data_IF_701634369793
#
_entry.id   IF_701634369793
#
_cell.length_a   1.000
_cell.length_b   1.000
_cell.length_c   1.000
_cell.angle_alpha   90.00
_cell.angle_beta   90.00
_cell.angle_gamma   90.00
#
_symmetry.space_group_name_H-M   'P 1'
#
loop_
_entity.id
_entity.type
_entity.pdbx_description
1 polymer ?
#
# COMPACT_ATOMS: atom_id res chain seq x y z
N UNK A 1 -39.78 49.32 -17.00
CA UNK A 1 -41.24 49.09 -16.32
C UNK A 1 -41.13 48.00 -15.59
N UNK A 2 -40.73 48.30 -14.13
CA UNK A 2 -40.29 47.33 -13.52
C UNK A 2 -41.48 46.14 -12.88
N UNK A 3 -41.38 45.25 -12.68
CA UNK A 3 -42.33 44.23 -11.16
C UNK A 3 -41.47 42.93 -10.92
N UNK A 4 -40.74 43.51 -9.47
CA UNK A 4 -40.29 42.82 -8.57
C UNK A 4 -41.47 41.45 -8.21
N UNK A 5 -41.17 39.78 -8.54
CA UNK A 5 -41.71 38.84 -7.73
C UNK A 5 -41.14 38.57 -6.58
N UNK A 6 -41.55 38.89 -5.52
CA UNK A 6 -40.93 38.34 -4.53
C UNK A 6 -41.35 36.49 -4.16
N UNK A 7 -40.92 36.00 -3.63
CA UNK A 7 -41.13 34.66 -3.27
C UNK A 7 -41.41 34.74 -1.44
N UNK A 8 -42.54 34.29 -1.01
CA UNK A 8 -42.95 34.29 -0.09
C UNK A 8 -42.95 33.18 0.30
N UNK A 9 -41.90 32.55 1.17
CA UNK A 9 -41.74 30.94 1.65
C UNK A 9 -42.49 31.28 3.30
N UNK A 10 -43.60 30.51 2.81
CA UNK A 10 -44.22 30.40 4.49
C UNK A 10 -43.94 29.75 5.86
N UNK A 11 -43.42 31.36 6.65
CA UNK A 11 -42.95 30.63 8.31
C UNK A 11 -44.24 29.29 8.70
N UNK A 12 -43.72 28.42 8.78
CA UNK A 12 -44.32 27.21 9.74
C UNK A 12 -44.41 27.72 11.18
N UNK A 13 -45.66 28.25 11.65
CA UNK A 13 -45.73 28.28 12.86
C UNK A 13 -45.82 27.17 13.71
N UNK A 14 -44.89 27.55 14.65
CA UNK A 14 -44.34 26.25 15.58
C UNK A 14 -45.03 26.46 16.78
N UNK A 15 -45.85 25.29 17.32
CA UNK A 15 -47.00 25.50 18.00
C UNK A 15 -46.07 25.28 19.65
N UNK A 16 -46.24 26.34 20.10
CA UNK A 16 -45.82 26.41 21.31
C UNK A 16 -46.68 25.99 22.50
N UNK A 17 -46.32 24.91 23.61
CA UNK A 17 -47.24 24.42 24.46
C UNK A 17 -47.28 25.30 25.69
N UNK A 18 -47.91 26.13 26.20
CA UNK A 18 -47.89 26.70 27.52
C UNK A 18 -47.90 25.66 28.56
N UNK A 19 -47.04 26.00 29.43
CA UNK A 19 -46.89 25.25 30.57
C UNK A 19 -45.53 24.33 30.86
N UNK A 20 -44.57 24.79 30.24
CA UNK A 20 -43.00 23.97 31.02
C UNK A 20 -42.66 25.04 32.01
N UNK A 21 -41.95 24.90 33.12
CA UNK A 21 -41.32 25.27 34.11
C UNK A 21 -40.22 25.77 33.09
N UNK A 22 -39.31 27.01 33.74
CA UNK A 22 -37.97 27.58 33.68
C UNK A 22 -37.30 26.74 34.42
N UNK A 23 -36.67 25.75 33.74
CA UNK A 23 -35.20 25.05 34.46
C UNK A 23 -34.27 25.17 33.18
N UNK A 24 -33.41 26.06 33.34
CA UNK A 24 -32.47 26.33 32.66
C UNK A 24 -31.26 25.94 32.89
N UNK A 25 -31.00 24.21 32.31
CA UNK A 25 -30.32 23.57 32.01
C UNK A 25 -30.17 23.21 31.06
N UNK A 26 -28.76 24.01 30.22
CA UNK A 26 -28.66 23.54 28.60
C UNK A 26 -28.19 21.70 28.87
N UNK A 27 -28.50 21.16 28.66
CA UNK A 27 -28.50 19.10 28.53
C UNK A 27 -27.26 19.62 27.29
N UNK A 28 -26.16 19.90 27.56
CA UNK A 28 -25.16 19.35 26.65
C UNK A 28 -24.99 18.00 26.73
N UNK A 29 -25.95 17.02 25.67
CA UNK A 29 -26.01 16.30 25.00
C UNK A 29 -24.38 16.02 24.93
N UNK A 30 -23.68 15.49 25.70
CA UNK A 30 -22.10 14.86 25.35
C UNK A 30 -22.66 13.95 24.16
N UNK A 31 -22.09 14.37 22.68
CA UNK A 31 -22.58 13.38 21.89
C UNK A 31 -21.35 12.19 22.32
N UNK A 32 -22.03 11.01 23.14
CA UNK A 32 -21.34 9.77 23.09
C UNK A 32 -20.74 9.08 21.86
N UNK A 33 -19.40 9.23 21.85
CA UNK A 33 -18.62 8.38 20.84
C UNK A 33 -18.40 7.27 21.74
N UNK A 34 -18.43 6.12 20.40
CA UNK A 34 -18.62 5.04 20.87
C UNK A 34 -16.97 4.40 19.88
N UNK A 35 -16.05 3.54 21.25
CA UNK A 35 -14.78 3.10 19.94
C UNK A 35 -14.83 1.82 20.07
N UNK A 36 -15.16 1.60 18.46
CA UNK A 36 -15.47 -0.20 18.00
C UNK A 36 -13.61 -0.01 17.51
N UNK A 37 -13.84 -1.24 18.70
CA UNK A 37 -12.27 -2.20 18.34
C UNK A 37 -12.15 -2.99 17.34
N UNK A 38 -11.42 -3.02 16.10
CA UNK A 38 -10.85 -3.58 14.92
C UNK A 38 -10.17 -5.33 15.90
N UNK A 39 -10.63 -6.03 15.92
CA UNK A 39 -9.96 -7.60 15.92
C UNK A 39 -10.09 -8.38 14.73
N UNK A 40 -8.68 -9.22 14.64
CA UNK A 40 -8.62 -10.75 13.64
C UNK A 40 -8.76 -11.98 14.74
N UNK A 41 -9.72 -12.19 13.91
CA UNK A 41 -9.77 -13.92 15.22
C UNK A 41 -9.35 -15.31 13.87
N UNK A 42 -8.81 -14.96 12.78
CA UNK A 42 -8.19 -15.75 11.95
C UNK A 42 -6.66 -16.69 12.53
N UNK A 43 -6.86 -17.78 12.73
CA UNK A 43 -5.59 -18.33 13.28
C UNK A 43 -4.50 -19.11 12.34
N UNK A 44 -2.99 -18.86 12.28
CA UNK A 44 -2.04 -19.59 11.11
C UNK A 44 -2.18 -20.55 10.82
N UNK A 45 -2.67 -21.24 11.61
CA UNK A 45 -2.52 -23.11 11.06
C UNK A 45 -4.18 -23.07 10.46
N UNK A 46 -4.88 -22.67 10.52
CA UNK A 46 -6.49 -22.37 9.12
C UNK A 46 -5.92 -21.56 8.00
N UNK A 47 -5.12 -20.25 8.11
CA UNK A 47 -4.20 -19.96 6.81
C UNK A 47 -3.47 -21.29 6.32
N UNK A 48 -2.86 -21.39 7.03
CA UNK A 48 -1.90 -23.19 6.30
C UNK A 48 -2.38 -23.50 5.49
N UNK A 49 -3.59 -24.25 6.04
CA UNK A 49 -3.96 -25.23 4.92
C UNK A 49 -4.72 -24.45 3.67
N UNK A 50 -5.08 -23.46 3.96
CA UNK A 50 -5.85 -22.72 2.56
C UNK A 50 -4.50 -22.07 2.10
N UNK A 51 -3.47 -21.68 2.42
CA UNK A 51 -1.95 -21.37 1.67
C UNK A 51 -1.42 -22.67 0.91
N UNK A 52 -1.20 -23.53 2.11
CA UNK A 52 -0.57 -24.77 0.81
C UNK A 52 -1.20 -25.57 -0.23
N UNK A 53 -2.53 -25.38 -0.07
CA UNK A 53 -3.64 -26.22 -1.68
C UNK A 53 -3.81 -24.72 -2.26
N UNK A 54 -3.51 -23.39 -1.98
CA UNK A 54 -3.61 -22.76 -2.82
C UNK A 54 -2.20 -22.63 -4.12
N UNK A 55 -1.08 -22.72 -3.23
CA UNK A 55 0.46 -22.66 -3.53
C UNK A 55 0.52 -24.41 -4.62
N UNK A 56 -0.03 -25.32 -4.00
CA UNK A 56 0.39 -26.18 -5.04
C UNK A 56 -0.75 -26.35 -6.02
N UNK A 57 -2.18 -25.65 -6.11
CA UNK A 57 -2.30 -25.38 -7.30
C UNK A 57 -1.98 -24.58 -8.23
N UNK A 58 -1.50 -23.74 -7.65
CA UNK A 58 -0.67 -22.30 -8.51
C UNK A 58 0.09 -23.02 -9.05
N UNK A 59 1.15 -23.76 -8.34
CA UNK A 59 2.49 -24.41 -9.20
C UNK A 59 1.76 -25.38 -10.19
N UNK A 60 0.87 -26.48 -9.85
CA UNK A 60 0.66 -27.24 -10.99
C UNK A 60 -0.43 -26.66 -12.21
N UNK A 61 -1.53 -25.44 -12.07
CA UNK A 61 -1.75 -24.73 -13.20
C UNK A 61 -0.97 -23.70 -13.69
N UNK A 62 0.35 -23.61 -13.37
CA UNK A 62 1.40 -22.35 -14.11
C UNK A 62 0.71 -21.02 -13.96
N UNK A 63 -0.11 -20.87 -12.72
CA UNK A 63 -0.27 -19.61 -11.90
C UNK A 63 -1.46 -19.81 -12.65
N UNK A 64 -2.33 -20.38 -13.57
CA UNK A 64 -3.72 -20.11 -13.72
C UNK A 64 -4.72 -20.26 -12.41
N UNK A 65 -4.43 -20.80 -11.53
CA UNK A 65 -5.18 -20.73 -10.15
C UNK A 65 -5.18 -19.35 -9.47
N UNK A 66 -4.44 -18.51 -9.30
CA UNK A 66 -3.86 -17.12 -9.27
C UNK A 66 -4.98 -16.85 -8.37
N UNK A 67 -6.02 -16.23 -9.37
CA UNK A 67 -7.31 -15.13 -8.90
C UNK A 67 -7.92 -16.25 -8.12
N UNK A 68 -8.19 -17.93 -8.20
CA UNK A 68 -9.23 -18.20 -6.95
C UNK A 68 -8.07 -18.29 -5.79
N UNK A 69 -7.05 -18.30 -6.12
CA UNK A 69 -6.04 -18.61 -4.47
C UNK A 69 -6.27 -16.94 -4.04
N UNK A 70 -6.05 -16.13 -4.60
CA UNK A 70 -5.94 -14.59 -3.93
C UNK A 70 -7.90 -14.42 -3.61
N UNK A 71 -8.96 -15.04 -4.18
CA UNK A 71 -10.38 -14.73 -3.79
C UNK A 71 -10.35 -15.94 -2.00
N UNK A 72 -9.72 -16.71 -2.39
CA UNK A 72 -10.02 -17.29 -1.27
C UNK A 72 -9.07 -16.88 -0.24
N UNK A 73 -7.98 -16.44 -0.02
CA UNK A 73 -7.22 -15.17 0.64
C UNK A 73 -7.99 -14.37 1.13
N UNK A 74 -8.29 -13.60 0.35
CA UNK A 74 -9.06 -12.15 0.58
C UNK A 74 -10.73 -12.46 1.47
N UNK A 75 -11.23 -13.68 1.17
CA UNK A 75 -11.89 -13.98 1.95
C UNK A 75 -11.74 -14.22 3.32
N UNK A 76 -10.76 -15.04 3.58
CA UNK A 76 -10.18 -15.51 5.18
C UNK A 76 -10.01 -14.42 5.79
N UNK A 77 -9.16 -13.21 4.92
CA UNK A 77 -8.81 -12.11 6.57
C UNK A 77 -10.09 -11.41 6.29
N UNK A 78 -10.64 -11.16 5.43
CA UNK A 78 -11.89 -9.93 5.28
C UNK A 78 -12.82 -10.48 6.49
N UNK A 79 -13.41 -11.85 6.56
CA UNK A 79 -14.49 -12.80 7.14
C UNK A 79 -13.90 -12.87 8.27
N UNK A 80 -12.69 -13.15 8.84
CA UNK A 80 -11.88 -12.90 10.03
C UNK A 80 -11.75 -11.37 10.72
N UNK A 81 -12.30 -10.62 10.13
CA UNK A 81 -11.63 -9.40 10.87
C UNK A 81 -13.28 -8.60 11.15
N UNK A 82 -13.14 -8.64 12.38
CA UNK A 82 -14.00 -7.85 12.83
C UNK A 82 -14.07 -6.80 13.57
N UNK A 83 -15.02 -5.68 13.30
CA UNK A 83 -15.10 -3.92 14.00
C UNK A 83 -16.33 -4.07 14.85
N UNK A 84 -15.80 -4.03 15.90
CA UNK A 84 -16.67 -3.62 17.50
C UNK A 84 -16.97 -5.21 17.28
N UNK A 85 -18.50 -5.80 17.04
CA UNK A 85 -18.68 -6.87 17.37
C UNK A 85 -19.31 -7.67 15.79
N UNK A 86 -18.92 -6.79 14.76
CA UNK A 86 -19.83 -7.37 13.65
C UNK A 86 -18.08 -7.67 12.72
N UNK A 87 -18.69 -9.16 12.16
CA UNK A 87 -17.44 -9.41 10.87
C UNK A 87 -17.84 -8.39 9.59
N UNK A 88 -16.18 -8.18 9.23
CA UNK A 88 -16.53 -7.99 7.68
C UNK A 88 -16.98 -8.85 6.63
N UNK A 89 -17.66 -9.38 5.53
CA UNK A 89 -18.15 -9.75 4.84
C UNK A 89 -17.01 -9.37 3.47
N UNK A 90 -16.95 -10.60 2.64
CA UNK A 90 -16.45 -10.70 1.61
C UNK A 90 -17.14 -11.49 0.21
N UNK A 91 -17.39 -10.75 -0.93
CA UNK A 91 -18.24 -11.03 -1.67
C UNK A 91 -17.91 -11.31 -3.32
N UNK A 92 -16.68 -11.43 -3.60
CA UNK A 92 -16.34 -10.99 -5.10
C UNK A 92 -16.11 -12.56 -5.54
N UNK A 93 -16.58 -12.70 -6.53
CA UNK A 93 -16.88 -14.33 -7.34
C UNK A 93 -15.23 -14.07 -8.14
N UNK A 94 -14.48 -15.56 -8.02
CA UNK A 94 -13.47 -16.39 -8.32
C UNK A 94 -13.53 -16.23 -9.80
N UNK A 95 -14.28 -16.22 -10.27
CA UNK A 95 -14.47 -16.66 -12.11
C UNK A 95 -14.38 -14.98 -12.45
N UNK A 96 -15.25 -13.89 -12.11
CA UNK A 96 -14.94 -12.46 -12.23
C UNK A 96 -13.22 -12.15 -11.95
N UNK A 97 -12.81 -12.57 -10.89
CA UNK A 97 -11.32 -12.18 -11.19
C UNK A 97 -10.35 -13.06 -11.89
N UNK A 98 -11.10 -14.20 -12.44
CA UNK A 98 -10.26 -14.76 -13.08
C UNK A 98 -10.03 -14.32 -14.77
N UNK A 99 -11.60 -13.77 -15.19
CA UNK A 99 -11.78 -13.05 -16.25
C UNK A 99 -10.53 -11.71 -16.30
N UNK A 100 -10.80 -11.07 -15.46
CA UNK A 100 -9.56 -10.06 -14.99
C UNK A 100 -7.96 -10.06 -15.79
N UNK A 101 -7.89 -10.86 -14.27
CA UNK A 101 -6.77 -11.76 -14.71
C UNK A 101 -5.94 -12.15 -15.98
N UNK A 102 -7.20 -12.76 -16.47
CA UNK A 102 -6.85 -13.10 -18.69
C UNK A 102 -6.63 -11.96 -19.05
N UNK A 103 -7.13 -10.82 -19.09
CA UNK A 103 -6.97 -9.81 -19.73
C UNK A 103 -5.60 -9.09 -18.80
N UNK A 104 -5.23 -9.03 -18.04
CA UNK A 104 -3.91 -8.58 -17.81
C UNK A 104 -2.82 -9.23 -18.28
N UNK A 105 -2.92 -11.04 -17.96
CA UNK A 105 -1.94 -11.61 -18.43
C UNK A 105 -1.76 -11.13 -19.92
N UNK A 106 -2.84 -11.43 -20.79
CA UNK A 106 -2.54 -10.89 -22.37
C UNK A 106 -2.14 -9.86 -23.04
N UNK A 107 -2.21 -9.07 -22.29
CA UNK A 107 -1.85 -7.43 -22.08
C UNK A 107 0.02 -7.77 -21.87
N UNK A 108 0.00 -8.19 -20.64
CA UNK A 108 1.69 -8.31 -20.35
C UNK A 108 2.22 -9.06 -21.32
N UNK A 109 1.73 -9.91 -21.90
CA UNK A 109 2.36 -10.90 -22.72
C UNK A 109 2.31 -9.93 -24.29
N UNK A 110 1.36 -9.14 -24.57
CA UNK A 110 1.71 -8.10 -25.76
C UNK A 110 2.69 -7.38 -25.26
N UNK A 111 2.65 -6.86 -24.25
CA UNK A 111 3.54 -5.86 -23.88
C UNK A 111 5.21 -6.79 -23.78
N UNK A 112 5.44 -7.63 -23.63
CA UNK A 112 6.80 -8.42 -23.43
C UNK A 112 6.73 -8.71 -25.19
N UNK A 113 5.76 -9.47 -26.04
CA UNK A 113 5.94 -9.74 -27.39
C UNK A 113 6.43 -7.92 -28.32
N UNK A 114 5.93 -6.94 -28.25
CA UNK A 114 6.36 -5.74 -28.58
C UNK A 114 7.72 -5.49 -28.11
N UNK A 115 8.15 -5.37 -27.00
CA UNK A 115 9.53 -4.91 -26.52
C UNK A 115 10.27 -5.61 -26.56
N UNK A 116 10.34 -6.96 -27.00
CA UNK A 116 11.52 -8.08 -27.06
C UNK A 116 10.99 -8.15 -29.22
N UNK A 117 10.03 -8.34 -29.95
CA UNK A 117 10.50 -8.43 -31.24
C UNK A 117 10.32 -6.76 -31.95
N UNK A 118 9.55 -6.28 -30.98
CA UNK A 118 9.70 -4.65 -32.29
C UNK A 118 10.02 -3.85 -31.01
N UNK A 119 11.30 -4.01 -30.79
CA UNK A 119 11.82 -2.55 -29.59
C UNK A 119 11.64 -1.35 -30.29
N UNK A 120 11.64 -1.30 -31.61
CA UNK A 120 11.60 0.14 -31.89
C UNK A 120 9.87 1.07 -31.52
N UNK A 121 9.14 0.08 -30.98
CA UNK A 121 7.85 0.61 -30.70
C UNK A 121 7.74 0.39 -29.31
N UNK A 122 8.43 -0.18 -28.71
CA UNK A 122 9.00 -0.22 -26.62
C UNK A 122 8.36 1.28 -26.03
N UNK A 123 8.45 2.51 -26.49
CA UNK A 123 7.65 3.53 -26.27
C UNK A 123 6.13 3.55 -26.05
N UNK A 124 5.74 2.96 -27.56
CA UNK A 124 3.86 2.85 -27.14
C UNK A 124 3.83 2.17 -26.11
N UNK A 125 4.29 0.77 -26.38
CA UNK A 125 4.18 0.11 -25.05
C UNK A 125 3.97 0.78 -23.63
N UNK A 126 4.54 1.52 -23.37
CA UNK A 126 4.76 2.39 -22.16
C UNK A 126 3.61 3.40 -21.56
N UNK A 127 3.40 3.93 -22.93
CA UNK A 127 2.43 4.74 -23.30
C UNK A 127 1.12 4.24 -22.98
N UNK A 128 1.29 3.30 -23.57
CA UNK A 128 -0.13 2.41 -23.21
C UNK A 128 -0.42 2.04 -21.75
N UNK A 129 0.81 1.63 -21.05
CA UNK A 129 0.43 1.25 -19.92
C UNK A 129 0.27 2.72 -18.89
N UNK A 130 0.99 3.48 -19.38
CA UNK A 130 0.93 4.69 -18.29
C UNK A 130 -0.77 5.48 -18.63
N UNK A 131 -1.16 5.11 -19.53
CA UNK A 131 -3.02 5.50 -19.71
C UNK A 131 -3.75 4.33 -19.27
N UNK A 132 -3.14 3.13 -19.73
CA UNK A 132 -4.37 2.01 -18.24
C UNK A 132 -4.06 1.92 -17.19
N UNK A 133 -3.15 2.20 -16.71
CA UNK A 133 -2.38 1.88 -15.63
C UNK A 133 -3.16 2.40 -13.83
N UNK A 134 -3.71 3.87 -14.37
CA UNK A 134 -4.34 5.07 -13.14
C UNK A 134 -5.94 4.28 -13.07
N UNK A 135 -6.56 3.88 -14.31
CA UNK A 135 -8.20 3.03 -14.26
C UNK A 135 -7.65 1.98 -13.77
N UNK A 136 -7.01 1.03 -14.30
CA UNK A 136 -6.73 -0.48 -13.33
C UNK A 136 -6.73 -0.31 -12.24
N UNK A 137 -6.00 0.72 -11.53
CA UNK A 137 -5.40 0.75 -10.09
C UNK A 137 -6.82 1.22 -9.43
N UNK A 138 -7.70 2.22 -10.07
CA UNK A 138 -8.79 2.69 -9.63
C UNK A 138 -9.92 1.92 -9.72
N UNK A 139 -10.41 0.61 -10.41
CA UNK A 139 -11.22 -0.28 -10.98
C UNK A 139 -10.50 -1.24 -9.40
N UNK A 140 -9.09 -1.42 -8.96
CA UNK A 140 -8.78 -2.60 -8.12
C UNK A 140 -9.51 -2.12 -6.70
N UNK A 141 -9.39 -0.64 -6.54
CA UNK A 141 -10.12 -0.44 -4.97
C UNK A 141 -11.16 -0.07 -5.50
N UNK A 142 -11.71 0.26 -6.46
CA UNK A 142 -13.76 -0.15 -6.47
C UNK A 142 -13.92 -1.53 -6.47
N UNK A 143 -13.48 -2.53 -7.02
CA UNK A 143 -13.30 -3.41 -6.62
C UNK A 143 -13.30 -4.04 -5.16
N UNK A 144 -12.45 -4.22 -4.67
CA UNK A 144 -12.21 -4.91 -3.28
C UNK A 144 -13.26 -3.85 -2.27
N UNK A 145 -13.74 -2.84 -2.28
CA UNK A 145 -14.33 -2.13 -1.34
C UNK A 145 -15.75 -2.92 -1.79
N UNK A 146 -16.23 -2.61 -2.80
CA UNK A 146 -17.59 -3.05 -3.15
C UNK A 146 -17.61 -4.31 -3.14
N UNK A 147 -17.06 -5.66 -3.36
CA UNK A 147 -16.87 -6.79 -2.68
C UNK A 147 -16.70 -7.13 -1.03
N UNK A 148 -16.54 -5.96 -0.23
CA UNK A 148 -16.42 -6.15 1.26
C UNK A 148 -17.76 -5.00 1.83
N UNK A 149 -18.15 -5.75 3.02
CA UNK A 149 -19.30 -5.56 3.03
C UNK A 149 -19.14 -5.34 4.70
N UNK A 150 -19.71 -4.56 5.85
CA UNK A 150 -20.18 -4.58 7.04
C UNK A 150 -21.50 -4.53 7.59
N UNK A 151 -21.98 -4.78 8.39
CA UNK A 151 -23.24 -4.86 9.30
C UNK A 151 -24.52 -5.06 7.71
N UNK A 152 -23.66 -5.95 6.77
CA UNK A 152 -24.91 -5.92 5.36
C UNK A 152 -24.60 -4.87 4.65
N UNK A 153 -23.79 -3.77 4.78
CA UNK A 153 -23.88 -3.02 3.97
C UNK A 153 -22.56 -2.75 3.40
N UNK A 154 -22.42 -2.91 1.48
CA UNK A 154 -21.21 -3.08 0.97
C UNK A 154 -20.34 -1.66 1.19
N UNK A 155 -18.95 -1.67 1.54
CA UNK A 155 -18.28 -0.50 1.14
C UNK A 155 -18.21 0.09 -0.40
N UNK A 156 -17.77 0.64 -0.77
CA UNK A 156 -17.83 2.08 -2.12
C UNK A 156 -16.17 2.87 -2.12
N UNK A 157 -15.86 3.06 -3.20
CA UNK A 157 -14.54 3.18 -3.52
C UNK A 157 -15.25 4.96 -4.49
N UNK A 158 -15.36 6.40 -4.04
CA UNK A 158 -15.86 7.31 -5.21
C UNK A 158 -15.00 7.73 -5.41
N UNK A 159 -13.75 7.53 -5.44
CA UNK A 159 -12.66 8.51 -6.32
C UNK A 159 -12.98 8.48 -8.08
N UNK A 160 -12.54 9.51 -8.88
CA UNK A 160 -12.88 9.78 -9.97
C UNK A 160 -12.30 9.21 -10.80
N UNK A 161 -12.01 8.98 -12.21
CA UNK A 161 -10.74 8.41 -12.92
C UNK A 161 -9.80 9.97 -13.42
N UNK A 162 -10.48 11.01 -13.24
CA UNK A 162 -9.33 12.35 -13.52
C UNK A 162 -8.40 12.46 -12.20
N UNK A 163 -9.20 12.31 -11.16
CA UNK A 163 -8.29 11.86 -9.97
C UNK A 163 -7.30 10.76 -10.03
N UNK A 164 -7.74 10.01 -10.38
CA UNK A 164 -6.62 8.57 -10.40
C UNK A 164 -5.43 9.27 -11.26
N UNK A 165 -5.83 9.56 -12.96
CA UNK A 165 -4.51 10.36 -13.38
C UNK A 165 -3.73 11.15 -12.69
N UNK A 166 -4.33 12.17 -12.01
CA UNK A 166 -3.36 13.46 -11.43
C UNK A 166 -2.94 13.17 -10.29
N UNK A 167 -3.01 11.90 -10.19
CA UNK A 167 -2.38 11.27 -8.53
C UNK A 167 -1.07 10.59 -9.31
N UNK A 168 -1.38 9.66 -10.37
CA UNK A 168 -1.17 8.65 -11.00
C UNK A 168 0.34 8.92 -11.49
N UNK A 169 -0.10 10.23 -12.71
CA UNK A 169 1.17 10.73 -13.87
C UNK A 169 2.30 11.27 -13.56
N UNK A 170 2.34 11.78 -11.96
CA UNK A 170 3.60 12.06 -12.12
C UNK A 170 4.49 11.52 -11.65
N UNK A 171 4.22 9.97 -11.24
CA UNK A 171 4.78 8.76 -10.82
C UNK A 171 5.85 8.36 -12.48
N UNK A 172 5.28 8.93 -13.76
CA UNK A 172 5.57 8.30 -14.47
C UNK A 172 6.54 8.99 -15.09
N UNK A 173 6.91 10.80 -14.65
CA UNK A 173 7.90 10.99 -15.21
C UNK A 173 9.42 10.94 -15.10
N UNK A 174 9.49 10.34 -14.53
CA UNK A 174 11.31 9.56 -14.40
C UNK A 174 11.17 8.98 -15.29
N UNK A 175 10.55 8.27 -15.73
CA UNK A 175 10.83 7.42 -16.60
C UNK A 175 10.27 7.52 -17.98
N UNK A 176 10.12 9.10 -18.30
CA UNK A 176 9.36 9.58 -19.11
C UNK A 176 10.74 10.62 -19.64
N UNK A 177 11.22 11.01 -18.59
CA UNK A 177 12.44 11.71 -18.98
C UNK A 177 13.82 10.97 -18.91
N UNK A 178 13.54 9.65 -18.45
CA UNK A 178 14.92 9.22 -19.18
C UNK A 178 14.65 8.15 -20.38
N UNK A 179 13.63 8.08 -20.88
CA UNK A 179 12.81 7.80 -22.56
C UNK A 179 13.19 8.93 -23.62
N UNK A 180 13.29 10.15 -23.11
CA UNK A 180 13.70 11.17 -23.82
C UNK A 180 14.86 11.73 -23.64
N UNK A 181 15.76 12.05 -23.06
CA UNK A 181 16.70 12.16 -22.35
C UNK A 181 18.38 11.45 -22.39
N UNK A 182 17.95 10.27 -22.21
CA UNK A 182 19.06 9.05 -22.72
C UNK A 182 19.11 8.84 -24.11
N UNK A 183 20.55 8.64 -24.27
CA UNK A 183 20.81 7.92 -25.84
C UNK A 183 19.93 6.51 -25.93
N UNK A 184 19.28 6.37 -27.01
CA UNK A 184 18.39 5.28 -27.51
C UNK A 184 19.45 3.99 -28.19
N UNK A 185 20.60 4.29 -28.72
CA UNK A 185 21.19 3.94 -29.51
C UNK A 185 22.87 3.29 -28.37
N UNK A 186 23.24 2.39 -28.31
CA UNK A 186 24.21 1.88 -27.17
C UNK A 186 25.64 2.54 -27.66
N UNK A 187 25.65 2.13 -29.38
CA UNK A 187 26.61 2.43 -29.73
C UNK A 187 27.42 3.85 -29.50
N UNK A 188 26.50 5.23 -29.52
CA UNK A 188 26.40 6.45 -29.31
C UNK A 188 27.21 6.67 -27.62
N UNK A 189 27.32 5.47 -27.13
CA UNK A 189 27.98 5.53 -25.50
C UNK A 189 29.34 5.38 -25.81
N UNK A 190 29.74 4.35 -26.95
CA UNK A 190 30.91 3.78 -27.32
C UNK A 190 31.89 4.86 -27.95
N UNK A 191 30.96 6.00 -28.95
CA UNK A 191 32.00 6.34 -30.05
C UNK A 191 32.14 7.98 -29.43
N UNK A 192 31.00 8.03 -28.34
CA UNK A 192 31.29 9.45 -27.53
C UNK A 192 31.80 9.18 -26.28
N UNK A 193 32.47 9.19 -25.53
CA UNK A 193 32.85 8.79 -23.65
C UNK A 193 31.86 10.38 -23.35
N UNK A 194 32.21 11.26 -24.10
CA UNK A 194 31.04 12.56 -23.10
C UNK A 194 29.71 12.18 -23.17
N UNK A 195 28.98 10.99 -23.83
CA UNK A 195 27.80 10.88 -23.42
C UNK A 195 27.96 9.78 -22.40
N UNK A 196 28.72 9.40 -21.87
CA UNK A 196 28.70 8.58 -20.53
C UNK A 196 28.42 9.44 -19.33
N UNK A 197 29.17 10.50 -19.16
CA UNK A 197 29.04 11.27 -18.04
C UNK A 197 28.02 12.59 -18.06
N UNK A 198 27.55 12.98 -19.54
CA UNK A 198 25.84 13.03 -19.70
C UNK A 198 24.54 12.01 -19.13
N UNK A 199 24.96 10.61 -19.34
CA UNK A 199 23.58 10.28 -19.00
C UNK A 199 23.50 10.01 -17.90
N UNK A 200 25.18 9.96 -16.79
CA UNK A 200 25.07 9.54 -14.93
C UNK A 200 24.35 11.22 -15.15
N UNK A 201 25.17 12.25 -15.39
CA UNK A 201 23.79 13.72 -14.77
C UNK A 201 23.06 13.73 -14.71
N UNK A 202 22.12 13.11 -16.35
CA UNK A 202 20.43 13.44 -16.59
C UNK A 202 19.97 12.37 -15.32
N UNK A 203 20.61 10.61 -15.45
CA UNK A 203 20.35 9.90 -14.25
C UNK A 203 20.29 10.45 -12.61
N UNK A 204 21.26 11.42 -12.54
CA UNK A 204 21.42 11.72 -11.39
C UNK A 204 20.52 12.62 -10.88
N UNK A 205 20.18 13.64 -11.53
CA UNK A 205 19.20 15.08 -11.81
C UNK A 205 17.81 14.59 -11.68
N UNK A 206 17.15 13.50 -12.64
CA UNK A 206 16.07 13.10 -12.62
C UNK A 206 15.87 11.88 -11.23
N UNK A 207 16.95 11.08 -10.86
CA UNK A 207 16.57 10.52 -9.67
C UNK A 207 16.54 11.22 -8.51
N UNK A 208 17.34 12.43 -8.28
CA UNK A 208 17.22 13.69 -7.37
C UNK A 208 15.80 14.37 -7.25
N UNK A 209 14.95 15.04 -8.42
CA UNK A 209 14.11 15.23 -8.58
C UNK A 209 13.03 14.06 -8.26
N UNK A 210 12.78 13.16 -8.47
CA UNK A 210 12.07 12.07 -8.24
C UNK A 210 11.94 11.77 -6.89
N UNK A 211 13.18 11.64 -6.15
CA UNK A 211 13.50 11.60 -4.25
C UNK A 211 12.93 12.77 -4.21
N UNK A 212 13.04 13.89 -4.39
CA UNK A 212 12.31 14.76 -3.54
C UNK A 212 11.08 14.84 -3.36
N UNK A 213 10.27 15.05 -5.07
CA UNK A 213 8.83 15.33 -5.21
C UNK A 213 8.29 13.56 -4.55
N UNK A 214 9.12 12.50 -4.58
CA UNK A 214 8.41 11.53 -4.02
C UNK A 214 7.35 11.50 -2.96
N UNK A 215 7.57 12.32 -1.88
CA UNK A 215 6.89 12.45 -0.53
C UNK A 215 5.37 13.22 -0.98
N UNK A 216 5.74 14.36 -1.44
CA UNK A 216 4.17 15.00 -2.07
C UNK A 216 3.20 14.38 -2.61
N UNK A 217 4.30 13.61 -3.66
CA UNK A 217 3.57 12.43 -4.85
C UNK A 217 2.72 11.32 -4.06
N UNK A 218 3.31 10.73 -3.24
CA UNK A 218 2.70 9.75 -2.32
C UNK A 218 1.43 10.21 -1.61
N UNK A 219 1.96 11.05 -0.70
CA UNK A 219 0.46 11.89 -0.21
C UNK A 219 -0.06 12.37 -0.77
N UNK A 220 -0.15 12.58 -2.01
CA UNK A 220 -1.53 12.96 -3.31
C UNK A 220 -2.36 11.65 -3.64
N UNK A 221 -1.18 10.33 -3.68
CA UNK A 221 -1.82 9.75 -3.54
C UNK A 221 -2.51 8.78 -2.72
N UNK A 222 -2.07 8.91 -1.86
CA UNK A 222 -2.82 8.73 -0.26
C UNK A 222 -3.77 9.32 -0.02
N UNK A 223 -4.06 10.37 -0.59
CA UNK A 223 -5.31 11.72 -0.42
C UNK A 223 -6.22 10.81 -1.16
N UNK A 224 -6.09 10.56 -2.40
CA UNK A 224 -6.93 10.17 -3.11
C UNK A 224 -7.67 8.79 -3.09
N UNK A 225 -6.71 8.12 -2.70
CA UNK A 225 -6.88 6.71 -1.70
C UNK A 225 -8.26 6.66 -0.54
N UNK A 226 -7.76 6.91 0.39
CA UNK A 226 -8.32 7.20 1.83
C UNK A 226 -9.87 8.47 1.97
N UNK A 227 -9.45 9.62 1.04
CA UNK A 227 -10.33 10.25 0.58
C UNK A 227 -11.21 9.70 -0.09
N UNK A 228 -11.41 8.27 -1.04
CA UNK A 228 -12.46 8.13 -1.70
C UNK A 228 -13.41 6.71 -1.12
N UNK A 229 -13.06 6.22 0.37
CA UNK A 229 -13.58 5.22 0.66
C UNK A 229 -14.96 6.15 1.35
N UNK A 230 -15.77 5.44 1.69
CA UNK A 230 -17.09 5.65 1.60
C UNK A 230 -18.17 4.40 1.96
N UNK A 231 -18.89 4.51 3.32
CA UNK A 231 -19.90 3.63 3.71
C UNK A 231 -21.15 4.35 3.86
N UNK A 232 -22.31 4.16 3.17
CA UNK A 232 -23.56 4.66 3.13
C UNK A 232 -23.24 5.92 2.22
N UNK A 233 -24.00 7.05 3.21
CA UNK A 233 -23.84 8.74 2.56
C UNK A 233 -22.41 9.33 3.67
N UNK A 234 -21.42 8.35 3.97
CA UNK A 234 -20.34 9.16 4.41
C UNK A 234 -18.81 8.56 3.70
N UNK A 235 -18.32 9.69 3.16
CA UNK A 235 -16.87 10.23 2.75
C UNK A 235 -15.85 10.09 3.45
N UNK A 236 -14.78 9.10 3.18
CA UNK A 236 -14.04 9.42 4.63
C UNK A 236 -12.50 10.83 3.54
N UNK A 237 -11.91 11.15 4.48
CA UNK A 237 -10.79 12.42 3.78
C UNK A 237 -9.32 11.95 4.68
N UNK A 238 -8.61 12.53 4.30
CA UNK A 238 -6.78 12.31 4.53
C UNK A 238 -6.74 13.64 5.06
N UNK A 239 -6.71 14.09 6.11
CA UNK A 239 -6.10 15.25 6.69
C UNK A 239 -4.97 15.48 7.04
N UNK A 240 -3.63 14.37 6.55
CA UNK A 240 -2.22 14.59 6.99
C UNK A 240 -1.85 15.49 6.12
N UNK A 241 -1.00 16.28 6.98
CA UNK A 241 -0.23 17.87 5.82
C UNK A 241 0.98 16.91 5.13
N UNK A 242 1.53 17.37 3.86
CA UNK A 242 2.75 17.38 3.21
C UNK A 242 3.51 17.42 3.57
N UNK A 243 3.76 18.01 5.05
CA UNK A 243 4.89 18.14 5.99
C UNK A 243 5.15 16.78 6.84
N UNK A 244 4.51 16.31 6.73
CA UNK A 244 4.30 15.06 7.84
C UNK A 244 4.87 13.75 6.73
N UNK A 245 4.64 13.53 5.79
CA UNK A 245 5.12 12.84 4.81
C UNK A 245 6.17 13.16 4.49
N UNK A 246 6.97 14.47 4.16
CA UNK A 246 8.43 14.72 4.01
C UNK A 246 9.58 14.58 5.22
N UNK A 247 8.66 14.80 6.55
CA UNK A 247 9.09 14.39 8.03
C UNK A 247 8.91 12.54 7.76
N UNK A 248 8.47 12.29 7.48
CA UNK A 248 8.54 10.62 7.35
C UNK A 248 9.76 9.93 6.97
N UNK A 249 9.73 10.86 5.33
CA UNK A 249 10.61 10.37 4.77
C UNK A 249 12.10 10.84 4.76
N UNK A 250 12.35 11.92 5.45
CA UNK A 250 13.68 12.07 6.23
C UNK A 250 13.79 11.44 7.05
N UNK A 251 13.22 10.97 7.70
CA UNK A 251 13.56 9.98 8.98
C UNK A 251 13.98 8.72 8.42
N UNK A 252 13.23 8.13 7.19
CA UNK A 252 13.46 6.81 6.42
C UNK A 252 14.90 6.83 6.04
N UNK A 253 15.47 7.81 5.54
CA UNK A 253 16.47 8.35 4.76
C UNK A 253 17.39 8.05 6.12
N UNK A 254 17.56 8.76 6.74
CA UNK A 254 18.71 8.80 8.31
C UNK A 254 18.70 7.47 8.81
N UNK A 255 17.26 6.90 8.47
CA UNK A 255 17.42 5.43 8.98
C UNK A 255 17.90 4.64 7.72
N UNK A 256 18.24 4.52 6.58
CA UNK A 256 18.74 3.93 5.56
C UNK A 256 20.11 3.84 5.88
N UNK A 257 20.63 5.64 6.27
CA UNK A 257 22.03 6.01 6.07
C UNK A 257 22.89 5.78 7.62
N UNK A 258 22.04 5.70 8.09
CA UNK A 258 22.43 4.98 10.07
C UNK A 258 22.49 3.05 9.55
N UNK A 259 21.43 2.38 8.73
CA UNK A 259 21.74 1.06 8.63
C UNK A 259 22.90 0.77 7.78
N UNK A 260 23.36 1.54 6.66
CA UNK A 260 24.30 1.28 5.65
C UNK A 260 25.78 1.71 6.40
N UNK A 261 25.85 2.62 7.25
CA UNK A 261 26.92 3.42 8.07
C UNK A 261 27.44 2.12 8.93
N UNK A 262 26.56 1.46 9.99
CA UNK A 262 26.66 0.71 10.74
C UNK A 262 27.13 -0.92 9.75
N UNK A 263 26.77 -1.30 8.84
CA UNK A 263 26.79 -2.54 8.02
C UNK A 263 28.36 -2.01 7.38
N UNK A 264 28.62 -0.65 7.00
CA UNK A 264 29.69 -0.82 6.59
C UNK A 264 30.65 -0.74 7.29
N UNK A 265 30.48 0.10 8.93
CA UNK A 265 31.63 0.01 9.75
C UNK A 265 31.46 -1.80 10.14
N UNK A 266 30.63 -2.83 10.73
CA UNK A 266 31.25 -3.99 10.85
C UNK A 266 31.34 -4.60 9.29
N UNK A 267 31.44 -4.68 8.16
CA UNK A 267 32.15 -5.29 7.04
C UNK A 267 33.34 -4.53 7.15
N UNK A 268 33.89 -3.04 7.46
CA UNK A 268 35.20 -2.83 7.55
C UNK A 268 36.05 -3.31 8.86
N UNK A 269 35.56 -4.17 10.33
CA UNK A 269 35.93 -4.94 11.21
C UNK A 269 35.83 -6.03 10.64
N UNK A 270 35.18 -6.54 10.30
CA UNK A 270 35.73 -8.19 9.17
C UNK A 270 36.62 -7.94 8.45
N UNK A 271 36.96 -7.04 7.18
CA UNK A 271 37.89 -6.68 7.06
C UNK A 271 39.34 -6.88 7.69
N UNK A 272 39.13 -5.38 8.41
CA UNK A 272 40.43 -5.37 9.40
C UNK A 272 40.88 -6.61 9.84
N UNK A 273 40.37 -7.65 10.30
CA UNK A 273 40.47 -8.89 11.15
C UNK A 273 40.49 -9.88 10.45
N UNK A 274 40.60 -10.30 9.20
CA UNK A 274 40.59 -11.10 7.92
C UNK A 274 41.95 -10.60 7.29
N UNK A 275 42.25 -9.12 7.11
CA UNK A 275 43.48 -8.98 6.92
C UNK A 275 44.69 -9.00 7.55
N UNK A 276 44.69 -8.43 8.92
CA UNK A 276 45.43 -8.60 10.31
C UNK A 276 46.02 -10.13 10.16
N UNK A 277 44.55 -11.11 10.21
CA UNK A 277 44.83 -12.44 9.65
C UNK A 277 46.24 -12.53 8.61
N UNK A 278 45.56 -12.31 7.39
CA UNK A 278 46.13 -12.94 6.33
C UNK A 278 47.71 -12.01 6.06
N UNK A 279 47.92 -10.80 6.77
CA UNK A 279 49.56 -10.15 7.17
C UNK A 279 50.12 -10.86 7.40
N UNK A 280 49.92 -11.69 8.43
CA UNK A 280 50.58 -12.72 9.82
C UNK A 280 51.01 -13.90 8.40
N UNK A 281 50.73 -14.46 7.93
CA UNK A 281 50.62 -15.20 6.73
C UNK A 281 51.49 -15.04 5.48
N UNK A 282 51.84 -13.42 4.76
CA UNK A 282 52.39 -13.33 3.95
C UNK A 282 53.88 -13.86 3.77
N UNK A 283 54.66 -14.50 4.69
CA UNK A 283 55.72 -14.98 4.48
C UNK A 283 55.37 -16.52 3.56
N UNK A 284 54.42 -16.43 3.59
CA UNK A 284 53.67 -18.23 2.93
C UNK A 284 53.49 -17.40 0.89
N UNK A 285 53.77 -18.26 0.35
CA UNK A 285 53.71 -18.16 -1.48
C UNK A 285 51.68 -17.46 -1.41
N UNK A 286 51.12 -18.34 -0.94
CA UNK A 286 49.72 -18.27 -0.79
C UNK A 286 48.88 -17.39 0.14
N UNK A 287 49.36 -16.09 0.54
CA UNK A 287 48.47 -14.93 1.31
C UNK A 287 48.34 -13.92 0.48
N UNK A 288 48.45 -13.88 -0.73
CA UNK A 288 47.77 -13.05 -1.92
C UNK A 288 46.22 -13.89 -2.13
N UNK A 289 46.24 -14.42 -2.22
CA UNK A 289 45.15 -15.32 -2.78
C UNK A 289 44.31 -15.78 -1.25
N UNK A 290 44.66 -15.50 -0.33
CA UNK A 290 43.95 -15.54 0.85
C UNK A 290 43.46 -14.24 1.35
N UNK A 291 44.29 -12.95 0.76
CA UNK A 291 43.77 -11.82 1.05
C UNK A 291 42.18 -11.20 -0.09
N UNK A 292 42.93 -11.87 -0.77
CA UNK A 292 41.61 -11.72 -2.03
C UNK A 292 40.47 -12.37 -1.72
N UNK A 293 40.93 -13.13 -1.07
CA UNK A 293 39.54 -14.13 -0.98
C UNK A 293 38.61 -13.55 0.42
N UNK A 294 39.07 -12.80 1.30
CA UNK A 294 38.99 -12.34 2.85
C UNK A 294 38.33 -11.19 2.47
N UNK A 295 38.70 -10.24 1.18
CA UNK A 295 38.48 -9.17 1.24
C UNK A 295 36.90 -8.89 0.02
N UNK A 296 37.23 -10.21 -0.29
CA UNK A 296 35.64 -10.89 -1.26
C UNK A 296 34.64 -11.49 -0.43
N UNK A 297 34.98 -11.95 1.04
CA UNK A 297 33.55 -11.93 1.58
C UNK A 297 33.51 -11.20 2.64
N UNK A 298 34.22 -10.05 3.06
CA UNK A 298 34.00 -8.86 3.80
C UNK A 298 33.33 -7.76 2.68
N UNK A 299 33.11 -7.73 1.66
CA UNK A 299 32.21 -7.28 0.14
C UNK A 299 30.88 -7.94 0.03
N UNK A 300 31.12 -9.02 0.07
CA UNK A 300 30.17 -10.22 0.17
C UNK A 300 29.02 -10.19 0.99
N UNK A 301 29.31 -9.97 2.47
CA UNK A 301 28.80 -9.87 3.29
C UNK A 301 27.73 -8.70 3.87
N UNK A 302 28.36 -7.56 3.28
CA UNK A 302 28.19 -6.58 3.38
C UNK A 302 26.84 -6.13 2.39
N UNK A 303 26.99 -6.53 1.15
CA UNK A 303 26.06 -6.38 0.87
C UNK A 303 25.01 -7.39 1.10
N UNK A 304 24.99 -8.47 1.27
CA UNK A 304 24.31 -9.27 2.05
C UNK A 304 23.30 -8.80 3.03
N UNK A 305 24.33 -8.29 3.67
CA UNK A 305 23.35 -7.12 5.07
C UNK A 305 22.81 -6.45 4.40
N UNK A 306 22.90 -5.79 3.48
CA UNK A 306 22.29 -4.35 3.00
C UNK A 306 21.33 -4.96 2.33
N UNK A 307 20.98 -6.11 1.61
CA UNK A 307 20.34 -6.57 0.96
C UNK A 307 19.13 -7.04 2.06
N UNK A 308 19.08 -7.94 3.04
CA UNK A 308 18.21 -8.56 3.83
C UNK A 308 18.14 -7.31 4.94
N UNK A 309 19.13 -6.56 5.57
CA UNK A 309 18.51 -5.78 7.08
C UNK A 309 17.88 -4.69 6.39
N UNK A 310 18.87 -3.75 5.54
CA UNK A 310 17.72 -2.37 5.00
C UNK A 310 16.26 -2.53 5.11
N UNK A 311 15.87 -3.49 4.33
CA UNK A 311 14.29 -3.76 3.65
C UNK A 311 13.41 -4.44 5.10
N UNK A 312 14.13 -4.82 5.77
CA UNK A 312 13.85 -5.39 7.52
C UNK A 312 13.22 -4.58 8.78
N UNK A 313 14.67 -3.48 8.18
CA UNK A 313 14.39 -2.72 9.29
C UNK A 313 13.70 -1.66 8.39
N UNK A 314 13.73 -0.70 7.63
CA UNK A 314 13.28 0.21 7.08
C UNK A 314 11.85 -0.21 6.72
N UNK A 315 11.51 -1.41 6.10
CA UNK A 315 10.55 -1.69 6.16
C UNK A 315 9.04 -1.65 6.71
N UNK A 316 9.63 -2.44 8.07
CA UNK A 316 8.72 -2.47 9.97
C UNK A 316 8.51 -0.52 9.95
N UNK A 317 9.57 -0.32 9.89
CA UNK A 317 9.77 1.56 10.45
C UNK A 317 8.86 2.29 9.89
N UNK A 318 8.68 1.96 8.86
CA UNK A 318 7.42 2.27 6.96
C UNK A 318 6.65 2.13 7.24
N UNK A 319 6.24 1.16 7.43
CA UNK A 319 5.00 0.26 7.85
C UNK A 319 4.11 0.78 9.28
N UNK A 320 5.12 0.41 10.23
CA UNK A 320 4.48 1.15 11.45
C UNK A 320 4.09 2.66 11.01
N UNK A 321 4.93 3.57 10.86
CA UNK A 321 4.50 4.67 10.72
C UNK A 321 3.90 5.47 9.51
N UNK A 322 3.92 4.87 8.55
CA UNK A 322 2.67 5.48 7.40
C UNK A 322 1.43 4.56 8.02
N UNK A 323 1.16 3.55 8.60
CA UNK A 323 -0.12 2.77 8.78
C UNK A 323 -0.76 3.87 10.14
N UNK A 324 -0.01 4.42 11.00
CA UNK A 324 -0.52 5.03 12.31
C UNK A 324 -0.62 6.46 11.73
N UNK A 325 0.05 7.46 10.49
CA UNK A 325 0.05 8.62 9.51
C UNK A 325 -0.96 8.71 9.10
N UNK A 326 -1.38 7.63 8.26
CA UNK A 326 -2.59 7.39 7.36
C UNK A 326 -4.02 6.83 8.31
N UNK A 327 -3.99 5.99 8.79
CA UNK A 327 -5.46 5.79 9.95
C UNK A 327 -5.48 7.08 11.21
N UNK A 328 -4.72 7.49 11.97
CA UNK A 328 -4.70 8.17 12.55
C UNK A 328 -5.62 9.76 12.39
N UNK A 329 -5.06 10.07 10.94
CA UNK A 329 -5.28 11.02 9.86
C UNK A 329 -6.94 11.32 8.94
N UNK A 330 -6.95 9.41 9.24
CA UNK A 330 -8.69 9.44 8.16
C UNK A 330 -9.72 9.15 8.60
N UNK A 331 -10.92 10.72 8.39
CA UNK A 331 -11.88 10.80 9.65
C UNK A 331 -12.87 11.11 8.32
N UNK A 332 -13.89 10.89 8.74
CA UNK A 332 -15.21 11.37 7.97
C UNK A 332 -15.89 11.99 9.00
N UNK A 333 -17.23 12.77 8.74
CA UNK A 333 -17.68 13.58 9.58
C UNK A 333 -18.74 13.20 10.49
N UNK A 334 -18.71 11.81 10.97
CA UNK A 334 -19.11 11.39 12.01
C UNK A 334 -18.21 9.97 12.77
N UNK A 335 -17.45 9.79 11.75
CA UNK A 335 -16.13 8.96 12.55
C UNK A 335 -14.52 9.42 12.25
N UNK A 336 -14.17 8.70 13.02
CA UNK A 336 -12.81 8.79 12.92
C UNK A 336 -11.75 7.94 13.34
N UNK A 337 -10.90 7.54 12.83
CA UNK A 337 -10.05 5.98 12.70
C UNK A 337 -8.46 6.89 13.66
N UNK A 338 -8.51 5.84 14.22
CA UNK A 338 -7.30 6.15 15.76
C UNK A 338 -6.35 5.04 15.46
N UNK A 339 -4.82 4.99 15.45
CA UNK A 339 -3.97 3.92 15.21
C UNK A 339 -2.41 4.04 16.36
N UNK A 340 -2.46 3.74 17.36
CA UNK A 340 -1.84 3.52 18.49
C UNK A 340 -0.34 2.96 18.92
N UNK A 341 -0.66 1.52 18.41
CA UNK A 341 0.12 0.77 18.79
C UNK A 341 1.27 -0.53 17.76
N UNK A 342 1.90 0.10 17.10
CA UNK A 342 2.37 -0.50 16.41
C UNK A 342 4.38 -0.74 16.49
N UNK A 343 4.74 -0.35 17.88
CA UNK A 343 5.93 -0.33 18.77
C UNK A 343 6.55 -2.00 18.41
N UNK A 344 5.74 -2.82 18.74
CA UNK A 344 5.95 -4.18 18.78
C UNK A 344 6.22 -4.56 17.13
N UNK A 345 5.99 -3.93 16.08
CA UNK A 345 6.30 -4.32 14.43
C UNK A 345 7.66 -4.54 14.45
N UNK A 346 8.51 -3.96 14.51
CA UNK A 346 9.47 -4.28 14.31
C UNK A 346 10.08 -5.62 15.00
N UNK A 347 9.90 -5.93 15.79
CA UNK A 347 10.29 -7.53 16.74
C UNK A 347 9.49 -8.29 16.20
N UNK A 348 8.00 -8.79 15.65
CA UNK A 348 7.34 -9.43 15.18
C UNK A 348 7.81 -9.38 14.04
N UNK A 349 8.21 -8.44 13.40
CA UNK A 349 8.92 -8.60 11.68
C UNK A 349 10.10 -9.58 11.64
N UNK A 350 11.32 -9.15 12.78
CA UNK A 350 12.59 -9.95 12.46
C UNK A 350 12.27 -11.38 12.84
N UNK A 351 11.42 -11.29 13.92
CA UNK A 351 11.06 -13.21 14.39
C UNK A 351 10.54 -14.18 13.33
N UNK A 352 9.50 -13.12 12.30
CA UNK A 352 9.11 -13.68 11.74
C UNK A 352 9.65 -14.15 10.47
N UNK A 353 10.51 -13.30 9.66
CA UNK A 353 11.99 -13.52 8.60
C UNK A 353 12.75 -14.94 9.43
N UNK A 354 12.84 -14.92 10.10
CA UNK A 354 14.19 -15.62 11.24
C UNK A 354 13.20 -16.95 11.14
N UNK A 355 12.01 -16.92 11.48
CA UNK A 355 11.03 -18.24 11.20
C UNK A 355 11.01 -18.65 9.79
N UNK A 356 10.60 -17.93 8.94
CA UNK A 356 10.38 -18.35 7.50
C UNK A 356 11.89 -18.91 6.67
N UNK A 357 13.26 -18.27 7.27
CA UNK A 357 14.54 -18.34 6.63
C UNK A 357 14.38 -19.87 7.52
N UNK A 358 14.27 -20.05 8.37
CA UNK A 358 14.54 -21.50 9.55
C UNK A 358 13.35 -22.63 8.59
N UNK A 359 12.68 -22.34 8.11
CA UNK A 359 11.52 -23.03 7.83
C UNK A 359 11.30 -23.36 6.29
N UNK A 360 12.39 -22.71 5.44
CA UNK A 360 12.67 -22.64 4.53
C UNK A 360 11.07 -21.96 3.27
N UNK A 361 10.60 -21.10 4.15
CA UNK A 361 9.46 -20.20 3.96
C UNK A 361 8.15 -20.92 4.46
N UNK A 362 7.98 -22.08 4.65
CA UNK A 362 6.81 -22.87 5.30
C UNK A 362 6.60 -21.95 6.49
N UNK A 363 6.81 -20.70 7.23
CA UNK A 363 6.22 -20.41 8.22
C UNK A 363 5.69 -18.98 7.37
N UNK A 364 6.19 -18.49 6.46
CA UNK A 364 4.95 -17.34 5.68
C UNK A 364 3.99 -17.07 6.29
N UNK A 365 2.64 -18.10 5.95
CA UNK A 365 1.58 -18.44 6.19
C UNK A 365 0.82 -17.94 8.07
N UNK A 366 1.88 -18.38 8.78
CA UNK A 366 1.69 -17.85 10.36
C UNK A 366 2.43 -16.21 10.18
N UNK A 367 3.24 -15.81 9.44
CA UNK A 367 3.75 -14.61 9.81
C UNK A 367 2.70 -13.52 9.23
N UNK A 368 1.77 -13.97 7.75
CA UNK A 368 0.99 -13.24 7.47
C UNK A 368 -0.14 -12.88 8.59
N UNK A 369 -0.70 -14.31 9.06
CA UNK A 369 -1.99 -13.61 10.28
C UNK A 369 -1.47 -13.08 11.34
N UNK A 370 0.20 -13.39 11.81
CA UNK A 370 0.49 -12.47 12.88
C UNK A 370 0.87 -10.85 12.81
N UNK A 371 1.30 -10.93 11.52
CA UNK A 371 1.20 -9.35 11.09
C UNK A 371 0.03 -8.73 10.33
N UNK A 372 -0.91 -9.19 10.67
CA UNK A 372 -2.25 -9.01 10.15
C UNK A 372 -3.04 -8.42 11.72
N UNK A 373 -2.94 -9.78 12.11
CA UNK A 373 -3.62 -9.42 13.79
C UNK A 373 -2.64 -8.07 14.23
N UNK A 374 -1.42 -7.89 14.15
CA UNK A 374 -1.07 -6.60 14.93
C UNK A 374 -1.19 -5.55 14.48
N UNK A 375 -1.49 -5.42 12.65
CA UNK A 375 -1.55 -4.34 12.54
C UNK A 375 -3.45 -3.76 11.95
N UNK A 376 -4.18 -4.78 12.07
CA UNK A 376 -5.60 -4.67 12.42
C UNK A 376 -6.13 -4.03 13.82
N UNK A 377 -5.46 -4.96 14.78
CA UNK A 377 -5.60 -4.36 16.23
C UNK A 377 -5.10 -3.51 16.85
N UNK A 378 -4.01 -3.05 15.92
CA UNK A 378 -3.47 -1.41 15.65
C UNK A 378 -4.50 -0.55 15.62
N UNK A 379 -5.72 -0.81 15.21
CA UNK A 379 -6.69 0.40 14.69
C UNK A 379 -8.28 0.16 15.21
N UNK A 380 -8.69 1.42 15.62
CA UNK A 380 -9.86 1.07 16.08
C UNK A 380 -10.68 2.64 15.47
N UNK A 381 -11.82 2.16 15.67
CA UNK A 381 -13.08 3.06 14.73
C UNK A 381 -13.92 3.94 16.03
N UNK A 382 -13.52 5.24 16.03
CA UNK A 382 -14.56 5.97 17.05
C UNK A 382 -15.83 6.68 16.09
N UNK A 383 -17.06 6.21 16.63
CA UNK A 383 -18.12 6.71 16.05
C UNK A 383 -19.15 7.37 17.03
N UNK A 384 -19.92 8.15 16.15
CA UNK A 384 -20.82 9.08 17.15
C UNK A 384 -21.99 8.24 17.53
N UNK A 385 -22.44 8.33 18.48
CA UNK A 385 -23.56 6.98 18.77
C UNK A 385 -25.20 7.12 18.00
N UNK A 386 -25.01 8.36 18.21
CA UNK A 386 -26.18 8.38 17.34
C UNK A 386 -26.42 7.76 15.64
N UNK A 387 -25.19 6.99 15.41
CA UNK A 387 -24.88 6.64 14.18
C UNK A 387 -25.30 5.23 14.11
N UNK A 388 -25.12 4.34 15.06
CA UNK A 388 -24.93 2.92 15.48
C UNK A 388 -26.90 2.66 15.43
N UNK A 389 -27.85 3.56 15.79
CA UNK A 389 -28.99 3.55 16.29
C UNK A 389 -30.05 2.93 14.56
N UNK A 390 -29.14 3.96 13.46
CA UNK A 390 -29.84 4.48 12.51
C UNK A 390 -29.56 3.40 11.43
N UNK A 391 -28.80 2.42 11.24
CA UNK A 391 -28.45 1.22 10.44
C UNK A 391 -28.99 0.42 10.35
N UNK A 392 -30.33 0.19 10.89
CA UNK A 392 -31.87 -1.16 10.40
C UNK A 392 -32.55 -0.69 9.24
N UNK A 393 -32.10 1.10 9.28
CA UNK A 393 -33.67 1.57 7.78
C UNK A 393 -32.68 1.91 6.60
N UNK A 394 -31.68 1.76 6.48
CA UNK A 394 -30.80 1.66 5.27
C UNK A 394 -30.77 0.20 4.47
N UNK A 395 -31.89 -0.65 4.14
CA UNK A 395 -31.03 -2.03 3.47
C UNK A 395 -31.82 -1.51 2.12
N UNK A 396 -30.91 -0.45 1.27
CA UNK A 396 -31.54 -0.26 -0.37
C UNK A 396 -30.58 -0.95 -0.86
N UNK A 397 -31.03 -2.22 -1.80
CA UNK A 397 -30.84 -3.15 -2.19
C UNK A 397 -30.16 -2.52 -3.97
N UNK A 398 -29.46 -1.04 -3.94
CA UNK A 398 -29.00 -0.56 -5.30
C UNK A 398 -28.28 -1.49 -5.90
N UNK A 399 -28.74 -2.28 -6.92
CA UNK A 399 -28.85 -2.46 -8.13
C UNK A 399 -27.80 -2.99 -8.95
N UNK A 400 -28.01 -3.79 -9.61
CA UNK A 400 -27.06 -4.80 -10.69
C UNK A 400 -26.97 -3.67 -11.97
N UNK A 401 -26.87 -2.83 -12.32
CA UNK A 401 -26.20 -1.96 -13.03
C UNK A 401 -24.73 -1.39 -12.65
N UNK A 402 -24.27 -1.80 -11.29
CA UNK A 402 -23.10 -1.64 -11.35
C UNK A 402 -21.96 -2.39 -11.72
N UNK A 403 -22.43 -3.90 -11.79
CA UNK A 403 -21.80 -4.71 -12.10
C UNK A 403 -20.82 -5.06 -13.33
N UNK A 404 -20.89 -4.20 -14.39
CA UNK A 404 -20.55 -4.48 -15.67
C UNK A 404 -18.89 -3.96 -15.67
N UNK A 405 -18.85 -2.54 -14.84
CA UNK A 405 -17.69 -1.88 -14.33
C UNK A 405 -16.38 -2.59 -13.42
N UNK A 406 -17.14 -3.42 -12.85
CA UNK A 406 -16.49 -3.51 -11.50
C UNK A 406 -15.51 -5.23 -12.33
N UNK A 407 -15.86 -5.68 -13.22
CA UNK A 407 -14.82 -6.54 -13.91
C UNK A 407 -13.62 -6.89 -14.08
N UNK A 408 -13.12 -5.21 -14.08
CA UNK A 408 -11.68 -4.92 -13.84
C UNK A 408 -10.97 -5.03 -13.04
N UNK A 409 -11.26 -5.48 -11.82
CA UNK A 409 -10.94 -5.26 -10.29
C UNK A 409 -9.58 -6.21 -10.97
N UNK A 410 -8.23 -5.87 -10.74
CA UNK A 410 -6.78 -6.26 -11.27
C UNK A 410 -6.58 -5.39 -9.38
N UNK A 411 -6.21 -6.74 -8.44
CA UNK A 411 -5.70 -6.24 -7.20
C UNK A 411 -4.14 -6.36 -7.62
N UNK A 412 -3.76 -4.77 -7.26
CA UNK A 412 -1.97 -4.94 -7.46
C UNK A 412 -1.67 -4.70 -6.31
N UNK A 413 -1.92 -5.80 -5.42
CA UNK A 413 -1.46 -5.65 -3.99
C UNK A 413 -0.46 -4.72 -3.14
N UNK A 414 -1.29 -3.45 -3.18
CA UNK A 414 -0.66 -2.61 -2.63
C UNK A 414 -1.58 -2.29 -1.02
#
# INVERSE_FOLDING_TARGET
>A
MASNGHDDFAQTEIFKPDGAPDGGGSVQRSERSETLPIRFTGSGSEYFRIWIVNLLLTLVTLTLYLPFARARRMAYFQNNTVVGQDPLGFHADPWKMFRGYLIVALFGVAYWAVTTFLPAFGWMALLVFMALWPLLWRASLQFRLRNTSWRGVRLAFLGDGKGAYSVMLPFFLPALAYAVLLPQDPQALVDDPSQVSRMFAVMGVVTLVGLLMFPWMWKRLKAYQHGGYAYTQERTELTATTWQFYSLFLKVVGLVVAVVLVAALVAGVIAAVTMGFSLASLSRPSGMGKMSMAFGFAIGAFVAALYVVVPLVVGAYVGSRMQNLLWSHTRSRRSRMSSDRLGPLLRVTLVNWLLILLTLGLFWPFAKVRLARLKLEAVSLEVRAMWTNGWHRLRDPQGALGDAAGDFGIDLGL
#
